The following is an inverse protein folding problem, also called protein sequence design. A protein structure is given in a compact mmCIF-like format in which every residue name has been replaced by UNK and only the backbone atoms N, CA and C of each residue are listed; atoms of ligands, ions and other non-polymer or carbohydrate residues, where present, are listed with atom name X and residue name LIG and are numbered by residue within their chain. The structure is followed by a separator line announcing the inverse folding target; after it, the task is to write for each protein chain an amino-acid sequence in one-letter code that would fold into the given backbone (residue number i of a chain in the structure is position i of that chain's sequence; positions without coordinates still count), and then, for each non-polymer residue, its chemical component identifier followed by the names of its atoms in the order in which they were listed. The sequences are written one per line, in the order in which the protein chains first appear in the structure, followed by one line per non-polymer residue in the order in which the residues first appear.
data_IF_596834355393
#
_entry.id   IF_596834355393
#
_cell.length_a   1.000
_cell.length_b   1.000
_cell.length_c   1.000
_cell.angle_alpha   90.00
_cell.angle_beta   90.00
_cell.angle_gamma   90.00
#
_symmetry.space_group_name_H-M   'P 1'
#
loop_
_entity.id
_entity.type
_entity.pdbx_description
1 polymer ?
#
# COMPACT_ATOMS: atom_id res chain seq x y z
N UNK A 1 26.17 -31.74 64.72
CA UNK A 1 24.54 -32.47 64.03
C UNK A 1 24.09 -31.23 62.95
N UNK A 2 24.30 -31.73 61.61
CA UNK A 2 23.96 -30.90 60.60
C UNK A 2 22.79 -31.95 59.93
N UNK A 3 21.87 -31.19 59.90
CA UNK A 3 20.67 -31.80 59.33
C UNK A 3 20.29 -31.81 57.84
N UNK A 4 20.76 -31.85 56.82
CA UNK A 4 20.58 -32.10 55.28
C UNK A 4 19.73 -33.13 54.71
N UNK A 5 18.52 -32.74 54.71
CA UNK A 5 17.33 -33.64 54.06
C UNK A 5 15.73 -33.41 54.19
N UNK A 6 15.81 -32.11 53.54
CA UNK A 6 14.55 -31.86 53.44
C UNK A 6 14.44 -30.63 52.70
N UNK A 7 15.05 -30.38 51.15
CA UNK A 7 14.90 -29.47 50.15
C UNK A 7 14.38 -29.56 49.14
N UNK A 8 13.46 -31.16 49.44
CA UNK A 8 13.23 -31.80 47.93
C UNK A 8 11.78 -31.72 47.88
N UNK A 9 10.48 -30.72 48.11
CA UNK A 9 9.57 -30.90 47.52
C UNK A 9 8.86 -29.61 47.54
N UNK A 10 9.47 -28.61 46.88
CA UNK A 10 9.19 -26.96 46.61
C UNK A 10 9.39 -25.94 45.29
N UNK A 11 9.89 -26.78 44.53
CA UNK A 11 10.32 -26.37 43.94
C UNK A 11 8.86 -27.32 42.55
N UNK A 12 7.56 -27.19 42.63
CA UNK A 12 7.14 -27.53 42.09
C UNK A 12 6.22 -26.49 41.93
N UNK A 13 5.61 -26.02 40.97
CA UNK A 13 4.79 -24.51 40.64
C UNK A 13 5.08 -23.19 40.43
N UNK A 14 6.09 -22.86 39.92
CA UNK A 14 6.52 -21.63 39.05
C UNK A 14 6.15 -21.58 37.20
N UNK A 15 5.30 -22.76 36.92
CA UNK A 15 5.10 -22.36 35.14
C UNK A 15 3.75 -21.91 35.35
N UNK A 16 3.78 -20.38 35.47
CA UNK A 16 3.17 -19.19 34.93
C UNK A 16 3.34 -19.26 33.95
N UNK A 17 2.46 -20.45 32.51
CA UNK A 17 1.98 -19.65 31.46
C UNK A 17 2.27 -17.84 31.28
N UNK A 18 3.56 -17.99 30.27
CA UNK A 18 3.53 -17.07 29.58
C UNK A 18 3.19 -17.50 28.24
N UNK A 19 1.68 -16.95 28.16
CA UNK A 19 0.48 -17.22 27.09
C UNK A 19 1.36 -16.49 25.86
N UNK A 20 2.03 -17.43 24.88
CA UNK A 20 1.87 -16.73 23.88
C UNK A 20 1.08 -15.73 23.38
N UNK A 21 0.99 -14.75 23.60
CA UNK A 21 -0.36 -13.44 23.25
C UNK A 21 0.36 -13.17 22.14
N UNK A 22 -0.26 -14.07 20.77
CA UNK A 22 -0.34 -13.03 19.10
C UNK A 22 -0.76 -12.14 19.71
N UNK A 23 0.32 -10.94 19.58
CA UNK A 23 0.08 -9.72 19.43
C UNK A 23 -0.85 -9.24 18.04
N UNK A 24 -2.05 -9.34 18.94
CA UNK A 24 -2.87 -8.51 17.77
C UNK A 24 -2.69 -7.58 17.59
N UNK A 25 -2.39 -7.17 15.81
CA UNK A 25 -1.98 -6.36 14.80
C UNK A 25 -3.03 -4.33 15.73
N UNK A 26 -2.68 -3.67 15.99
CA UNK A 26 -3.50 -2.28 16.37
C UNK A 26 -3.43 -1.99 15.05
N UNK A 27 -4.63 -1.84 14.11
CA UNK A 27 -4.56 -0.72 13.08
C UNK A 27 -4.84 0.92 13.93
N UNK A 28 -4.67 1.87 13.22
CA UNK A 28 -4.93 3.12 13.06
C UNK A 28 -6.64 3.21 13.48
N UNK A 29 -7.28 3.90 13.78
CA UNK A 29 -8.15 4.73 13.43
C UNK A 29 -8.51 5.80 12.55
N UNK A 30 -8.78 5.54 11.29
CA UNK A 30 -9.05 6.68 10.21
C UNK A 30 -10.14 6.95 9.69
N UNK A 31 -10.39 7.94 9.40
CA UNK A 31 -11.93 8.88 8.87
C UNK A 31 -11.53 8.18 7.28
N UNK A 32 -12.24 7.83 6.62
CA UNK A 32 -12.81 7.11 5.72
C UNK A 32 -12.49 9.06 3.91
N UNK A 33 -13.36 9.47 4.27
CA UNK A 33 -13.08 10.93 4.02
C UNK A 33 -11.94 11.54 3.16
N UNK A 34 -11.11 11.47 4.95
CA UNK A 34 -9.44 12.11 4.74
C UNK A 34 -8.73 11.02 4.03
N UNK A 35 -9.13 9.78 3.73
CA UNK A 35 -8.12 8.91 3.66
C UNK A 35 -8.30 9.15 1.75
N UNK A 36 -9.99 9.36 1.43
CA UNK A 36 -9.92 9.32 0.28
C UNK A 36 -9.42 10.29 -0.57
N UNK A 37 -9.85 11.62 0.20
CA UNK A 37 -8.88 12.80 -0.25
C UNK A 37 -7.40 12.79 -0.76
N UNK A 38 -6.66 12.23 0.45
CA UNK A 38 -5.60 12.21 0.55
C UNK A 38 -5.19 11.50 -0.91
N UNK A 39 -5.60 10.46 -1.00
CA UNK A 39 -5.20 9.41 -1.98
C UNK A 39 -5.47 10.38 -3.24
N UNK A 40 -6.41 10.64 -3.49
CA UNK A 40 -6.83 12.13 -4.65
C UNK A 40 -5.59 13.01 -4.99
N UNK A 41 -5.23 13.59 -3.84
CA UNK A 41 -4.58 14.48 -4.17
C UNK A 41 -3.25 13.80 -4.27
N UNK A 42 -2.27 12.81 -3.92
CA UNK A 42 -1.47 12.39 -4.11
C UNK A 42 -1.56 11.49 -5.97
N UNK A 43 -2.63 11.04 -6.19
CA UNK A 43 -2.82 10.91 -7.61
C UNK A 43 -2.77 11.84 -8.44
N UNK A 44 -3.34 13.24 -8.49
CA UNK A 44 -2.95 14.34 -8.98
C UNK A 44 -1.71 14.62 -9.17
N UNK A 45 -0.86 14.50 -8.16
CA UNK A 45 0.28 15.14 -8.02
C UNK A 45 1.18 14.48 -8.42
N UNK A 46 0.94 12.83 -8.24
CA UNK A 46 1.63 11.71 -9.11
C UNK A 46 1.49 11.89 -10.49
N UNK A 47 0.34 11.79 -11.12
CA UNK A 47 0.09 12.33 -13.06
C UNK A 47 0.81 13.42 -12.78
N UNK A 48 0.51 14.93 -12.49
CA UNK A 48 1.35 16.30 -12.92
C UNK A 48 2.62 15.50 -13.06
N UNK A 49 3.61 14.76 -11.89
CA UNK A 49 4.78 14.38 -11.91
C UNK A 49 5.20 13.64 -13.50
N UNK A 50 3.87 12.41 -13.93
CA UNK A 50 4.47 12.57 -15.12
C UNK A 50 5.21 13.00 -16.64
N UNK A 51 4.40 14.26 -16.21
CA UNK A 51 4.42 15.04 -17.20
C UNK A 51 4.35 14.38 -18.83
N UNK A 52 3.23 13.62 -19.01
CA UNK A 52 3.23 12.37 -20.03
C UNK A 52 3.18 14.02 -21.15
N UNK A 53 3.59 13.30 -22.73
CA UNK A 53 2.85 14.11 -23.93
C UNK A 53 1.35 14.13 -23.84
N UNK A 54 0.81 14.51 -25.02
CA UNK A 54 -0.72 14.76 -25.02
C UNK A 54 -0.76 13.08 -25.44
N UNK A 55 -2.11 12.51 -24.71
CA UNK A 55 -2.53 11.33 -25.30
C UNK A 55 -4.09 11.24 -24.88
N UNK A 56 -4.97 9.88 -24.83
CA UNK A 56 -6.47 10.40 -24.57
C UNK A 56 -6.53 10.53 -23.18
N UNK A 57 -7.23 10.87 -22.89
CA UNK A 57 -7.61 11.67 -21.29
C UNK A 57 -7.94 10.19 -20.98
N UNK A 58 -7.60 10.41 -19.27
CA UNK A 58 -7.80 9.10 -18.47
C UNK A 58 -8.92 9.05 -17.77
N UNK A 59 -9.85 7.74 -17.91
CA UNK A 59 -11.13 7.09 -17.78
C UNK A 59 -11.22 7.87 -16.10
N UNK A 60 -12.38 8.32 -15.94
CA UNK A 60 -12.60 8.62 -14.30
C UNK A 60 -12.33 7.19 -12.97
N UNK A 61 -11.84 7.31 -11.83
CA UNK A 61 -11.47 6.35 -11.27
C UNK A 61 -12.23 6.32 -10.25
N UNK A 62 -12.26 5.47 -9.18
CA UNK A 62 -13.01 5.34 -8.05
C UNK A 62 -11.85 4.71 -7.56
N UNK A 63 -12.12 6.16 -5.96
CA UNK A 63 -11.44 4.92 -4.57
C UNK A 63 -11.95 4.44 -3.87
N UNK A 64 -11.42 3.42 -4.01
CA UNK A 64 -12.42 2.49 -3.36
C UNK A 64 -12.08 1.79 -1.75
N UNK A 65 -12.70 0.87 -1.18
CA UNK A 65 -11.48 0.05 0.05
C UNK A 65 -11.16 -1.17 -0.93
N UNK A 66 -10.35 -1.67 -0.27
CA UNK A 66 -9.30 -2.94 -1.26
C UNK A 66 -9.44 -3.61 0.04
N UNK A 67 -8.78 -4.77 -0.32
CA UNK A 67 -9.61 -6.24 0.58
C UNK A 67 -8.58 -7.09 1.13
N UNK A 68 -7.54 -6.30 1.52
CA UNK A 68 -6.03 -7.20 2.13
C UNK A 68 -5.97 -6.34 3.51
N UNK A 69 -6.34 -6.74 4.54
CA UNK A 69 -6.00 -5.84 5.74
C UNK A 69 -5.92 -7.08 6.80
N UNK A 70 -4.66 -7.84 7.26
CA UNK A 70 -4.94 -9.03 7.85
C UNK A 70 -4.86 -8.57 9.50
N UNK A 71 -5.72 -9.42 10.29
CA UNK A 71 -5.95 -9.26 11.65
C UNK A 71 -4.03 -9.36 12.42
N UNK A 72 -3.63 -10.01 11.61
CA UNK A 72 -2.30 -11.03 12.49
C UNK A 72 -2.16 -12.34 12.78
N UNK A 73 -1.43 -13.07 12.69
CA UNK A 73 -1.23 -14.31 12.91
C UNK A 73 -0.56 -15.34 11.84
N UNK A 74 -0.63 -16.51 12.20
CA UNK A 74 -0.15 -17.30 11.18
C UNK A 74 -1.28 -17.74 10.25
N UNK A 75 -2.81 -17.47 10.50
CA UNK A 75 -3.68 -17.61 9.33
C UNK A 75 -3.64 -16.32 8.27
N UNK A 76 -3.89 -16.66 7.16
CA UNK A 76 -4.23 -15.41 5.73
C UNK A 76 -5.50 -15.41 6.04
N UNK A 77 -6.55 -16.09 6.85
CA UNK A 77 -7.68 -16.14 6.82
C UNK A 77 -8.63 -15.05 7.64
N UNK A 78 -8.04 -14.60 8.62
CA UNK A 78 -8.83 -13.37 9.30
C UNK A 78 -8.62 -12.38 8.81
N UNK A 79 -9.30 -11.43 7.82
CA UNK A 79 -9.77 -10.14 7.68
C UNK A 79 -10.16 -9.80 8.99
N UNK A 80 -10.29 -8.32 9.45
CA UNK A 80 -11.16 -7.57 9.90
C UNK A 80 -12.31 -6.95 8.85
N UNK A 81 -13.28 -7.00 9.38
CA UNK A 81 -14.38 -6.75 8.00
C UNK A 81 -14.70 -4.71 8.56
N UNK A 82 -14.33 -4.02 9.31
CA UNK A 82 -13.86 -2.39 9.54
C UNK A 82 -11.89 -2.11 9.75
N UNK A 83 -11.27 -3.21 9.10
CA UNK A 83 -9.88 -2.53 8.59
C UNK A 83 -9.70 -2.64 7.37
N UNK A 84 -9.90 -1.22 6.40
CA UNK A 84 -9.96 -1.56 4.84
C UNK A 84 -8.20 -0.60 4.66
N UNK A 85 -7.49 -1.20 3.62
CA UNK A 85 -7.14 -0.07 2.59
C UNK A 85 -7.70 0.82 1.91
N UNK A 86 -7.47 1.75 1.64
CA UNK A 86 -7.91 2.44 -0.26
C UNK A 86 -7.30 2.34 -0.87
N UNK A 87 -8.02 2.17 -1.89
CA UNK A 87 -6.92 2.27 -3.25
C UNK A 87 -7.61 2.90 -4.72
N UNK A 88 -6.80 3.44 -5.25
CA UNK A 88 -7.21 3.94 -6.27
C UNK A 88 -6.12 3.36 -7.67
N UNK A 89 -6.39 3.12 -8.77
CA UNK A 89 -5.79 2.51 -10.04
C UNK A 89 -6.23 3.49 -11.27
N UNK A 90 -5.54 3.77 -12.09
CA UNK A 90 -5.31 4.41 -13.67
C UNK A 90 -4.47 4.13 -14.03
N UNK A 91 -4.99 4.20 -15.80
CA UNK A 91 -3.50 3.57 -16.97
C UNK A 91 -3.70 4.65 -17.89
N UNK A 92 -2.74 4.96 -18.66
CA UNK A 92 -2.70 5.92 -19.87
C UNK A 92 -1.89 4.61 -21.06
N UNK A 93 -2.69 4.47 -22.17
CA UNK A 93 -2.71 3.53 -22.93
C UNK A 93 -1.28 4.04 -24.06
N UNK A 94 -1.10 3.23 -24.74
CA UNK A 94 -0.19 3.24 -25.69
C UNK A 94 1.17 4.30 -25.56
N UNK A 95 1.88 3.86 -24.34
CA UNK A 95 3.00 4.50 -24.09
C UNK A 95 4.39 3.46 -24.51
N UNK A 96 4.79 4.38 -25.37
CA UNK A 96 6.71 3.65 -25.28
C UNK A 96 7.41 3.50 -24.98
N UNK A 97 8.52 3.04 -24.84
CA UNK A 97 9.49 2.53 -24.08
C UNK A 97 10.46 3.30 -23.34
N UNK A 98 10.37 4.54 -24.31
CA UNK A 98 11.07 5.53 -24.05
C UNK A 98 11.01 6.82 -23.23
N UNK A 99 9.38 6.73 -23.53
CA UNK A 99 8.51 7.27 -22.66
C UNK A 99 8.11 6.79 -21.74
N UNK A 100 8.17 5.94 -21.31
CA UNK A 100 7.51 4.84 -20.10
C UNK A 100 9.08 5.17 -18.68
N UNK A 101 10.45 5.09 -19.54
CA UNK A 101 11.20 4.88 -18.87
C UNK A 101 11.45 6.50 -18.74
N UNK A 102 11.28 7.50 -19.43
CA UNK A 102 11.32 8.83 -18.99
C UNK A 102 10.26 9.24 -18.08
N UNK A 103 8.98 8.79 -17.49
CA UNK A 103 8.35 8.92 -17.06
C UNK A 103 8.79 8.80 -15.44
N UNK A 104 8.84 7.30 -15.42
CA UNK A 104 9.67 6.44 -14.19
C UNK A 104 10.74 6.91 -13.81
N UNK A 105 12.00 7.64 -14.37
CA UNK A 105 12.58 8.67 -14.44
C UNK A 105 12.49 10.04 -13.58
N UNK A 106 11.35 10.16 -13.97
CA UNK A 106 10.86 11.62 -13.36
C UNK A 106 9.95 11.13 -12.17
N UNK A 107 8.85 10.55 -12.48
CA UNK A 107 8.47 9.71 -10.92
C UNK A 107 9.60 9.44 -9.80
N UNK A 108 10.41 8.80 -10.16
CA UNK A 108 11.42 7.93 -8.93
C UNK A 108 12.33 9.42 -8.10
N UNK A 109 13.04 10.60 -9.46
CA UNK A 109 13.10 11.67 -8.73
C UNK A 109 12.54 12.43 -7.75
N UNK A 110 11.28 12.45 -8.28
CA UNK A 110 10.00 13.16 -7.35
C UNK A 110 9.51 12.40 -6.15
N UNK A 111 9.75 11.58 -6.26
CA UNK A 111 9.32 10.67 -4.82
C UNK A 111 10.61 10.82 -4.03
N UNK A 112 11.50 10.59 -4.74
CA UNK A 112 12.76 10.32 -3.68
C UNK A 112 13.14 11.57 -3.14
N UNK A 113 12.95 13.16 -3.77
CA UNK A 113 12.77 14.45 -3.09
C UNK A 113 12.12 14.88 -2.53
N UNK A 114 10.79 14.17 -2.55
CA UNK A 114 9.80 14.47 -1.18
C UNK A 114 9.63 13.27 -0.15
N UNK A 115 11.45 12.77 -0.08
CA UNK A 115 11.78 11.97 1.01
C UNK A 115 10.99 10.46 0.96
N UNK A 116 10.34 10.04 -0.09
CA UNK A 116 9.52 8.51 0.13
C UNK A 116 10.66 7.89 -0.03
N UNK A 117 10.41 6.40 0.11
CA UNK A 117 11.38 5.38 0.59
C UNK A 117 10.56 3.71 -0.79
N UNK A 118 12.07 3.64 -1.47
CA UNK A 118 11.68 2.86 -2.46
C UNK A 118 11.53 1.77 -2.10
N UNK A 119 10.33 1.07 -1.98
CA UNK A 119 10.09 -0.47 -0.95
C UNK A 119 10.14 -1.68 -2.50
N UNK A 120 10.32 -1.62 -3.74
CA UNK A 120 10.26 -2.60 -4.61
C UNK A 120 10.94 -1.91 -6.14
N UNK A 121 11.46 -2.51 -6.43
CA UNK A 121 12.38 -2.09 -7.97
C UNK A 121 12.14 -3.34 -9.17
N UNK A 122 11.03 -2.65 -9.91
CA UNK A 122 10.37 -3.33 -11.01
C UNK A 122 10.74 -3.94 -12.25
N UNK A 123 12.03 -3.04 -12.28
CA UNK A 123 12.52 -2.92 -13.24
C UNK A 123 13.04 -4.69 -13.53
N UNK A 124 12.95 -4.86 -14.95
CA UNK A 124 13.44 -5.80 -15.29
C UNK A 124 13.14 -6.20 -17.06
N UNK A 125 14.28 -6.86 -17.59
CA UNK A 125 14.35 -7.02 -19.27
C UNK A 125 14.98 -8.40 -19.63
N UNK A 126 14.07 -8.91 -20.48
CA UNK A 126 14.82 -11.01 -20.53
C UNK A 126 14.02 -11.00 -21.68
N UNK A 127 14.79 -10.81 -22.69
CA UNK A 127 14.58 -11.28 -24.06
C UNK A 127 13.96 -10.35 -24.59
N UNK A 128 12.70 -10.65 -25.08
CA UNK A 128 11.37 -9.55 -25.86
C UNK A 128 10.50 -9.36 -24.73
N UNK A 129 10.86 -8.94 -23.01
CA UNK A 129 9.70 -8.51 -22.37
C UNK A 129 10.98 -7.92 -21.55
N UNK A 130 10.15 -6.04 -21.47
CA UNK A 130 10.23 -5.93 -20.79
C UNK A 130 9.08 -4.64 -19.78
N UNK A 131 10.12 -5.13 -18.30
CA UNK A 131 8.66 -4.58 -17.39
C UNK A 131 9.96 -3.10 -16.47
N UNK A 132 8.55 -2.19 -16.30
CA UNK A 132 9.58 -0.98 -15.89
C UNK A 132 8.55 -0.76 -14.62
N UNK A 133 9.07 -0.30 -13.93
CA UNK A 133 8.37 0.28 -12.90
C UNK A 133 9.06 0.18 -10.86
N UNK A 134 8.04 0.74 -10.00
CA UNK A 134 8.70 0.68 -8.98
C UNK A 134 7.73 0.87 -7.82
N UNK A 135 7.83 0.37 -6.78
CA UNK A 135 7.02 0.90 -5.25
C UNK A 135 7.60 1.92 -4.76
N UNK A 136 7.10 3.02 -4.20
CA UNK A 136 7.76 4.13 -3.26
C UNK A 136 6.64 4.07 -2.05
N UNK A 137 6.66 4.52 -0.71
CA UNK A 137 6.18 4.57 0.47
C UNK A 137 6.49 5.68 1.30
N UNK A 138 5.38 6.44 1.65
CA UNK A 138 5.56 7.71 2.24
C UNK A 138 5.80 7.78 3.84
N UNK A 139 7.29 7.45 4.12
CA UNK A 139 7.98 7.34 5.44
C UNK A 139 6.92 7.80 6.51
N UNK A 140 5.83 8.83 6.52
CA UNK A 140 4.90 9.68 7.17
C UNK A 140 3.59 9.35 7.49
N UNK A 141 3.15 8.68 5.88
CA UNK A 141 2.08 8.21 6.45
C UNK A 141 1.55 6.61 5.98
N UNK A 142 2.43 6.49 5.44
CA UNK A 142 2.70 4.54 5.39
C UNK A 142 1.51 4.71 3.69
N UNK A 143 1.49 5.63 2.82
CA UNK A 143 0.81 5.50 1.71
C UNK A 143 1.68 4.70 0.69
N UNK A 144 1.09 4.28 -0.58
CA UNK A 144 2.27 3.48 -1.09
C UNK A 144 1.73 4.08 -2.61
N UNK A 145 2.50 3.83 -3.56
CA UNK A 145 2.41 4.16 -4.94
C UNK A 145 3.36 3.55 -6.25
N UNK A 146 2.60 2.96 -6.53
CA UNK A 146 2.85 1.86 -7.76
C UNK A 146 3.00 2.51 -9.24
N UNK A 147 4.16 2.18 -9.67
CA UNK A 147 4.18 2.33 -11.34
C UNK A 147 4.30 0.98 -12.20
N UNK A 148 3.74 0.88 -13.11
CA UNK A 148 4.04 -0.63 -13.98
C UNK A 148 3.71 -0.10 -15.35
N UNK A 149 4.62 -1.04 -15.97
CA UNK A 149 4.45 -0.55 -17.79
C UNK A 149 5.00 -2.13 -18.61
N UNK A 150 5.15 -2.60 -19.17
CA UNK A 150 5.58 -3.19 -19.46
C UNK A 150 5.32 -3.14 -21.50
N UNK A 151 6.27 -4.05 -22.02
CA UNK A 151 5.95 -3.74 -23.34
C UNK A 151 4.96 -4.87 -23.75
N UNK A 152 4.32 -5.92 -23.86
CA UNK A 152 3.08 -6.46 -24.06
C UNK A 152 2.25 -5.19 -24.36
N UNK A 153 1.51 -4.69 -23.60
CA UNK A 153 0.34 -3.91 -23.31
C UNK A 153 0.73 -2.28 -23.79
N UNK A 154 1.51 -1.58 -23.70
CA UNK A 154 2.44 -0.43 -23.93
C UNK A 154 1.53 0.13 -23.07
N UNK A 155 0.56 -0.12 -21.44
CA UNK A 155 0.11 0.53 -20.77
C UNK A 155 0.69 0.99 -20.09
N UNK A 156 0.84 2.27 -19.31
CA UNK A 156 1.39 3.11 -18.30
C UNK A 156 0.32 2.68 -17.02
N UNK A 157 1.03 1.79 -15.98
CA UNK A 157 -0.16 1.57 -14.98
C UNK A 157 0.09 2.40 -13.85
N UNK A 158 -0.78 3.34 -13.02
CA UNK A 158 -0.46 3.73 -11.57
C UNK A 158 -1.61 3.44 -10.81
N UNK A 159 -0.98 3.03 -9.43
CA UNK A 159 -1.70 2.16 -8.12
C UNK A 159 -1.56 3.31 -6.98
N UNK A 160 -2.29 3.74 -6.67
CA UNK A 160 -2.17 4.76 -4.95
C UNK A 160 -2.39 3.43 -3.91
N UNK A 161 -2.36 3.00 -2.86
CA UNK A 161 -2.91 2.81 -1.33
C UNK A 161 -2.43 3.47 -0.24
N UNK A 162 -3.06 3.47 0.34
CA UNK A 162 -3.50 3.64 2.37
C UNK A 162 -2.84 2.99 2.77
N UNK A 163 -2.45 3.01 4.43
CA UNK A 163 -1.96 1.88 5.13
C UNK A 163 -3.65 0.91 5.43
N UNK A 164 -3.34 0.02 6.24
CA UNK A 164 -4.28 -0.41 6.56
C UNK A 164 -5.03 0.49 7.90
N UNK A 165 -6.29 1.02 7.79
CA UNK A 165 -7.04 1.83 8.80
C UNK A 165 -7.86 1.12 9.12
N UNK A 166 -8.72 1.18 10.46
CA UNK A 166 -9.89 1.02 10.97
C UNK A 166 -10.58 1.90 10.90
N UNK A 167 -12.03 1.73 10.19
CA UNK A 167 -12.86 2.66 9.73
C UNK A 167 -14.06 2.52 10.29
N UNK A 168 -15.51 3.61 10.12
CA UNK A 168 -16.50 2.98 10.95
C UNK A 168 -17.26 1.96 9.84
N UNK A 169 -17.94 0.79 10.64
CA UNK A 169 -18.12 -0.62 10.32
C UNK A 169 -19.08 -0.04 8.89
N UNK A 170 -19.72 0.95 9.21
CA UNK A 170 -20.95 1.92 8.13
C UNK A 170 -20.15 1.98 7.21
N UNK A 171 -18.69 2.79 7.31
CA UNK A 171 -18.51 3.24 6.02
C UNK A 171 -17.54 2.10 4.94
N UNK A 172 -17.43 0.48 5.98
CA UNK A 172 -16.68 -0.40 5.16
C UNK A 172 -17.87 -1.14 4.58
N UNK A 173 -18.85 -0.83 5.08
CA UNK A 173 -20.14 -1.90 4.59
C UNK A 173 -20.64 -1.22 3.38
N UNK A 174 -20.74 -0.01 3.26
CA UNK A 174 -21.40 1.00 2.86
C UNK A 174 -20.48 2.37 2.14
N UNK A 175 -19.36 1.89 1.50
CA UNK A 175 -18.41 2.69 1.40
C UNK A 175 -18.83 4.13 0.44
N UNK A 176 -18.90 5.25 0.29
CA UNK A 176 -19.40 6.48 -0.77
C UNK A 176 -17.81 6.26 -1.26
N UNK A 177 -17.48 6.13 -2.55
CA UNK A 177 -15.72 6.20 -3.33
C UNK A 177 -15.78 7.56 -3.64
N UNK A 178 -14.86 8.35 -3.72
CA UNK A 178 -14.70 9.58 -4.44
C UNK A 178 -14.31 8.93 -5.72
N UNK A 179 -15.00 9.94 -6.16
CA UNK A 179 -13.97 9.73 -7.99
C UNK A 179 -12.58 10.58 -8.25
N UNK A 180 -11.96 10.33 -8.75
CA UNK A 180 -10.74 11.18 -8.88
C UNK A 180 -10.34 10.84 -10.85
N UNK A 181 -10.36 12.23 -11.73
CA UNK A 181 -10.09 12.53 -12.61
C UNK A 181 -8.91 13.40 -12.54
N UNK A 182 -7.52 13.16 -13.54
CA UNK A 182 -7.07 14.46 -13.85
C UNK A 182 -7.29 15.60 -13.91
N UNK A 183 -6.88 16.22 -13.23
CA UNK A 183 -7.02 18.08 -13.81
C UNK A 183 -6.24 18.52 -14.71
N UNK A 184 -6.35 18.92 -15.40
CA UNK A 184 -5.28 19.65 -16.80
C UNK A 184 -4.98 20.80 -16.19
N UNK A 185 -3.57 21.20 -15.91
CA UNK A 185 -2.71 22.24 -15.54
C UNK A 185 -3.07 23.54 -16.37
#
# INVERSE_FOLDING_TARGET
MRKTAAFLALLLAALTTTGCSVLEREYPSADPATLSQRLTDRAQWAYDGMALPPHEAVTPVQVIPGHSCYAGGLSIDETLPDVVTFDLSWMVEDIPVDIARATEARLRRQFSSAGWTLTHDGNREVKDHVTLGFRFEDPATGDKFDLRWNNSTTSLFLSGYTPCAKVPQSAADTPSPKTWSPQNV
#
